data_IF_721653720258
#
_entry.id   IF_721653720258
#
_cell.length_a   1.000
_cell.length_b   1.000
_cell.length_c   1.000
_cell.angle_alpha   90.00
_cell.angle_beta   90.00
_cell.angle_gamma   90.00
#
_symmetry.space_group_name_H-M   'P 1'
#
loop_
_entity.id
_entity.type
_entity.pdbx_description
1 polymer ?
#
# COMPACT_ATOMS: atom_id res chain seq x y z
N UNK A 1 -12.04 22.70 32.61
CA UNK A 1 -12.29 22.01 31.22
C UNK A 1 -11.17 21.98 30.13
N UNK A 2 -10.38 21.71 29.95
CA UNK A 2 -9.51 22.00 28.24
C UNK A 2 -8.56 20.89 28.79
N UNK A 3 -8.71 19.73 28.64
CA UNK A 3 -7.28 18.77 28.53
C UNK A 3 -7.35 18.04 27.32
N UNK A 4 -8.20 17.98 26.20
CA UNK A 4 -8.55 16.92 25.24
C UNK A 4 -7.81 17.70 24.08
N UNK A 5 -7.37 18.50 23.78
CA UNK A 5 -6.50 19.28 22.65
C UNK A 5 -5.51 19.38 22.15
N UNK A 6 -4.72 19.15 23.26
CA UNK A 6 -2.98 18.93 23.21
C UNK A 6 -2.49 17.49 22.75
N UNK A 7 -3.70 16.54 23.43
CA UNK A 7 -3.51 14.88 22.96
C UNK A 7 -3.86 14.91 21.31
N UNK A 8 -4.63 15.03 20.98
CA UNK A 8 -5.46 15.21 19.44
C UNK A 8 -4.48 15.24 18.40
N UNK A 9 -3.01 17.07 18.56
CA UNK A 9 -2.55 17.71 18.10
C UNK A 9 -1.02 16.95 17.81
N UNK A 10 -0.68 16.56 19.31
CA UNK A 10 0.48 15.62 19.14
C UNK A 10 0.39 13.93 18.61
N UNK A 11 -1.23 13.55 18.38
CA UNK A 11 -0.99 12.40 17.70
C UNK A 11 -1.23 12.79 16.34
N UNK A 12 -1.68 13.87 15.74
CA UNK A 12 -1.23 13.63 14.18
C UNK A 12 -0.30 14.81 14.18
N UNK A 13 0.24 14.87 14.93
CA UNK A 13 1.93 15.38 14.11
C UNK A 13 2.98 14.27 13.94
N UNK A 14 2.86 13.36 15.30
CA UNK A 14 3.62 12.02 15.34
C UNK A 14 2.95 11.27 13.91
N UNK A 15 1.47 11.05 13.75
CA UNK A 15 1.26 10.19 12.33
C UNK A 15 1.88 11.06 11.00
N UNK A 16 2.38 12.41 11.16
CA UNK A 16 2.47 12.46 9.90
C UNK A 16 3.76 12.36 9.58
N UNK A 17 4.78 12.58 10.74
CA UNK A 17 5.87 11.82 10.23
C UNK A 17 6.23 10.29 9.88
N UNK A 18 5.00 9.95 10.07
CA UNK A 18 5.09 8.63 9.35
C UNK A 18 5.29 7.98 7.95
N UNK A 19 4.53 9.35 7.75
CA UNK A 19 4.27 9.08 6.29
C UNK A 19 5.21 10.15 5.12
N UNK A 20 5.33 9.60 3.95
CA UNK A 20 5.70 10.85 3.40
C UNK A 20 5.58 10.79 2.03
N UNK A 21 4.59 11.99 1.26
CA UNK A 21 4.34 12.15 0.20
C UNK A 21 5.70 12.39 -0.43
N UNK A 22 6.15 12.43 -1.70
CA UNK A 22 7.16 12.40 -2.77
C UNK A 22 6.70 12.49 -4.04
N UNK A 23 6.72 13.38 -5.41
CA UNK A 23 6.34 12.95 -6.65
C UNK A 23 8.42 12.60 -7.22
N UNK A 24 7.74 11.23 -7.51
CA UNK A 24 8.93 10.83 -8.10
C UNK A 24 8.43 11.50 -10.00
N UNK A 25 9.03 11.72 -10.97
CA UNK A 25 8.82 11.97 -12.44
C UNK A 25 7.06 12.75 -12.06
N UNK A 26 6.33 11.45 -13.13
CA UNK A 26 4.90 11.90 -13.14
C UNK A 26 4.60 10.46 -12.27
N UNK A 27 4.80 10.38 -11.49
CA UNK A 27 4.28 9.29 -10.48
C UNK A 27 4.15 10.42 -8.63
N UNK A 28 3.23 9.92 -8.16
CA UNK A 28 3.66 10.31 -6.17
C UNK A 28 3.52 8.99 -5.42
N UNK A 29 4.37 8.99 -4.86
CA UNK A 29 5.02 8.11 -3.85
C UNK A 29 4.57 8.32 -2.29
N UNK A 30 3.53 7.82 -2.43
CA UNK A 30 2.76 7.43 -1.18
C UNK A 30 3.39 6.53 -0.20
N UNK A 31 4.51 6.98 0.82
CA UNK A 31 5.40 5.79 1.23
C UNK A 31 4.47 6.14 2.82
N UNK A 32 4.80 4.51 4.29
CA UNK A 32 4.39 4.45 5.67
C UNK A 32 5.39 4.22 5.69
N UNK A 33 6.19 5.01 7.29
CA UNK A 33 7.63 3.77 7.72
C UNK A 33 6.94 2.68 8.13
N UNK A 34 6.95 1.22 8.30
CA UNK A 34 6.50 0.16 8.77
C UNK A 34 7.76 -0.50 9.93
N UNK A 35 7.41 -0.51 11.44
CA UNK A 35 8.12 -1.54 12.29
C UNK A 35 7.64 -2.88 12.09
N UNK A 36 8.42 -3.76 10.99
CA UNK A 36 8.30 -5.00 10.81
C UNK A 36 9.31 -5.30 9.57
N UNK A 37 10.11 -6.78 9.36
CA UNK A 37 11.02 -6.91 9.02
C UNK A 37 10.53 -6.63 7.31
N UNK A 38 11.23 -6.32 6.40
CA UNK A 38 11.21 -5.43 4.56
C UNK A 38 10.25 -7.00 3.87
N UNK A 39 10.64 -8.28 4.59
CA UNK A 39 10.21 -9.66 3.43
C UNK A 39 8.79 -10.00 4.36
N UNK A 40 8.38 -9.98 5.38
CA UNK A 40 7.26 -10.02 6.25
C UNK A 40 6.28 -9.00 5.44
N UNK A 41 6.35 -7.73 5.33
CA UNK A 41 6.45 -6.64 4.98
C UNK A 41 5.88 -6.83 3.43
N UNK A 42 6.85 -7.52 2.72
CA UNK A 42 6.74 -7.75 0.90
C UNK A 42 5.63 -8.70 1.10
N UNK A 43 5.89 -10.09 1.52
CA UNK A 43 4.95 -11.15 1.70
C UNK A 43 3.41 -10.76 1.73
N UNK A 44 3.08 -10.17 2.78
CA UNK A 44 2.05 -9.70 2.96
C UNK A 44 1.50 -8.42 2.16
N UNK A 45 2.09 -7.83 1.84
CA UNK A 45 1.57 -6.00 0.42
C UNK A 45 1.03 -7.41 -0.58
N UNK A 46 2.15 -8.71 -1.14
CA UNK A 46 1.76 -9.58 -2.23
C UNK A 46 0.79 -10.55 -1.89
N UNK A 47 0.07 -10.87 -0.91
CA UNK A 47 -1.09 -11.86 -0.37
C UNK A 47 -2.54 -10.82 -0.93
N UNK A 48 -2.53 -11.86 -2.28
CA UNK A 48 -4.36 -11.34 -2.78
C UNK A 48 -5.30 -11.57 -1.79
N UNK A 49 -5.33 -12.44 -0.78
CA UNK A 49 -6.35 -12.70 0.17
C UNK A 49 -6.49 -11.84 1.02
N UNK A 50 -5.66 -10.92 1.22
CA UNK A 50 -5.70 -9.79 2.45
C UNK A 50 -5.91 -8.40 1.82
N UNK A 51 -5.96 -8.44 0.70
CA UNK A 51 -5.80 -6.89 -0.12
C UNK A 51 -6.90 -6.60 0.87
N UNK A 52 -8.35 -6.63 0.44
CA UNK A 52 -9.83 -6.39 1.11
C UNK A 52 -9.78 -6.01 2.89
N UNK A 53 -8.23 -6.13 3.40
CA UNK A 53 -8.25 -6.15 4.76
C UNK A 53 -7.56 -4.92 4.51
N UNK A 54 -6.91 -3.86 3.94
CA UNK A 54 -5.61 -3.13 4.35
C UNK A 54 -6.29 -1.78 3.01
N UNK A 55 -6.78 -2.67 1.77
CA UNK A 55 -7.20 -1.31 0.88
C UNK A 55 -8.65 -1.24 0.93
N UNK A 56 -9.04 0.63 1.05
CA UNK A 56 -10.34 1.23 1.32
C UNK A 56 -10.84 0.60 -0.11
N UNK A 57 -10.27 0.51 -1.55
CA UNK A 57 -11.09 0.82 -2.57
C UNK A 57 -11.07 -0.89 -3.23
N UNK A 58 -10.42 -1.80 -2.68
CA UNK A 58 -10.72 -3.11 -3.07
C UNK A 58 -11.31 -3.89 -1.86
N UNK A 59 -12.87 -4.25 -2.42
CA UNK A 59 -13.64 -4.95 -1.97
C UNK A 59 -13.99 -6.43 -1.86
N UNK A 60 -12.59 -6.99 -2.56
CA UNK A 60 -12.83 -8.55 -2.74
C UNK A 60 -11.98 -9.04 -3.64
N UNK A 61 -11.31 -10.11 -3.92
CA UNK A 61 -10.24 -10.26 -4.57
C UNK A 61 -11.07 -12.03 -5.29
N UNK A 62 -10.60 -12.50 -6.58
CA UNK A 62 -10.70 -13.41 -7.22
C UNK A 62 -9.16 -14.05 -7.94
N UNK A 63 -8.12 -14.52 -7.53
CA UNK A 63 -6.76 -14.50 -8.04
C UNK A 63 -6.19 -15.74 -8.23
N UNK A 64 -5.71 -16.27 -9.23
CA UNK A 64 -5.10 -17.16 -9.93
C UNK A 64 -3.77 -17.95 -9.10
N UNK A 65 -3.47 -16.62 -8.50
CA UNK A 65 -2.20 -16.78 -7.08
C UNK A 65 -2.51 -16.14 -6.00
N UNK A 66 -2.37 -16.72 -4.77
CA UNK A 66 -2.06 -16.18 -4.06
C UNK A 66 -1.26 -15.40 -3.54
N UNK A 67 0.09 -15.04 -4.19
CA UNK A 67 1.01 -13.90 -3.72
C UNK A 67 1.15 -13.78 -5.11
N UNK A 68 1.34 -12.28 -5.31
CA UNK A 68 1.80 -11.22 -6.47
C UNK A 68 2.60 -12.05 -7.32
N UNK A 69 2.87 -12.67 -8.64
CA UNK A 69 3.86 -12.90 -9.40
C UNK A 69 3.96 -12.28 -10.61
N UNK A 70 4.70 -12.12 -11.58
CA UNK A 70 4.77 -11.30 -12.65
C UNK A 70 3.71 -12.27 -13.63
N UNK A 71 3.04 -11.93 -14.48
CA UNK A 71 1.42 -12.48 -14.63
C UNK A 71 0.25 -12.60 -13.99
N UNK A 72 0.31 -12.85 -12.12
CA UNK A 72 -0.81 -13.02 -11.69
C UNK A 72 -2.01 -12.44 -12.31
N UNK A 73 -3.16 -13.43 -12.54
CA UNK A 73 -4.34 -12.47 -13.21
C UNK A 73 -5.40 -12.92 -12.40
N UNK A 74 -6.52 -11.92 -12.37
CA UNK A 74 -7.85 -12.77 -11.68
C UNK A 74 -8.81 -11.20 -11.64
N UNK A 75 -9.52 -10.86 -10.94
CA UNK A 75 -11.09 -10.10 -10.57
C UNK A 75 -10.67 -9.78 -9.40
N UNK A 76 -10.66 -8.01 -9.60
CA UNK A 76 -10.96 -7.07 -8.10
C UNK A 76 -12.33 -6.79 -8.26
N UNK A 77 -12.36 -6.55 -7.16
CA UNK A 77 -13.85 -5.71 -6.82
C UNK A 77 -13.58 -4.05 -6.48
N UNK A 78 -13.76 -3.28 -7.08
CA UNK A 78 -13.46 -1.95 -7.03
C UNK A 78 -14.33 -0.85 -7.15
N UNK A 79 -15.01 -0.08 -6.12
CA UNK A 79 -16.18 0.71 -6.14
C UNK A 79 -17.49 -0.54 -6.22
N UNK A 80 -17.66 -1.34 -5.33
CA UNK A 80 -18.66 -2.29 -5.94
C UNK A 80 -18.60 -3.01 -7.54
N UNK A 81 -18.17 -2.95 -8.67
CA UNK A 81 -17.80 -3.72 -10.04
C UNK A 81 -16.60 -4.28 -9.96
N UNK A 82 -16.98 -5.81 -10.39
CA UNK A 82 -15.98 -6.48 -10.31
C UNK A 82 -14.80 -6.67 -11.82
N UNK A 83 -13.81 -6.29 -11.61
CA UNK A 83 -12.58 -5.98 -13.26
C UNK A 83 -11.91 -6.71 -13.30
N UNK A 84 -11.13 -7.41 -14.20
CA UNK A 84 -10.05 -7.98 -14.54
C UNK A 84 -8.86 -7.61 -14.24
N UNK A 85 -8.03 -7.88 -13.69
CA UNK A 85 -6.69 -7.62 -13.31
C UNK A 85 -5.27 -8.08 -13.79
N UNK A 86 -4.48 -7.78 -13.96
CA UNK A 86 -2.97 -8.59 -14.43
C UNK A 86 -2.28 -7.98 -14.18
N UNK A 87 -1.28 -8.62 -13.09
CA UNK A 87 0.15 -8.27 -12.51
C UNK A 87 1.12 -7.96 -13.85
N UNK A 88 2.17 -6.89 -13.85
CA UNK A 88 2.80 -6.89 -15.58
C UNK A 88 4.37 -7.03 -15.04
N UNK A 89 4.46 -7.11 -13.83
CA UNK A 89 5.59 -6.75 -13.36
C UNK A 89 5.68 -7.17 -12.09
N UNK A 90 6.36 -7.80 -11.06
CA UNK A 90 6.69 -8.37 -9.85
C UNK A 90 8.33 -8.97 -9.48
N UNK A 91 8.71 -8.07 -8.70
CA UNK A 91 10.51 -8.40 -8.04
C UNK A 91 9.80 -9.18 -6.83
N UNK A 92 11.03 -9.30 -5.49
CA UNK A 92 10.42 -9.54 -4.38
C UNK A 92 10.08 -8.20 -3.58
N UNK A 93 10.63 -6.96 -3.59
CA UNK A 93 10.25 -5.92 -3.18
C UNK A 93 9.20 -5.18 -3.89
N UNK A 94 8.64 -5.07 -4.92
CA UNK A 94 7.79 -4.78 -5.64
C UNK A 94 7.06 -5.40 -6.73
N UNK A 95 5.90 -4.58 -7.40
CA UNK A 95 5.27 -4.79 -7.82
C UNK A 95 4.18 -4.12 -9.15
N UNK A 96 4.07 -3.84 -10.26
CA UNK A 96 2.82 -3.44 -10.88
C UNK A 96 2.08 -4.01 -11.52
N UNK A 97 1.01 -3.35 -11.90
CA UNK A 97 -0.27 -4.12 -12.23
C UNK A 97 -0.97 -3.32 -13.10
N UNK A 98 -1.99 -3.77 -14.01
CA UNK A 98 -3.04 -2.76 -14.31
C UNK A 98 -4.52 -3.97 -13.94
N UNK A 99 -5.46 -2.47 -14.20
CA UNK A 99 -6.81 -2.93 -13.76
C UNK A 99 -7.82 -2.32 -15.14
N UNK A 100 -9.20 -3.38 -15.04
CA UNK A 100 -9.33 -3.44 -16.86
C UNK A 100 -8.42 -2.45 -17.88
N UNK A 101 -7.14 -3.14 -17.67
CA UNK A 101 -6.01 -2.91 -18.71
C UNK A 101 -5.56 -1.44 -18.85
N UNK A 102 -6.15 -0.90 -17.86
CA UNK A 102 -5.19 0.73 -17.48
C UNK A 102 -3.97 0.53 -16.29
N UNK A 103 -2.96 1.08 -16.57
CA UNK A 103 -2.07 1.20 -15.57
C UNK A 103 -2.80 1.83 -14.26
N UNK A 104 -2.72 0.65 -12.91
CA UNK A 104 -3.19 1.38 -12.03
C UNK A 104 -1.59 1.69 -10.90
N UNK A 105 -1.54 1.70 -9.45
CA UNK A 105 -0.99 1.66 -9.06
C UNK A 105 -0.11 0.74 -8.81
N UNK A 106 1.50 1.08 -8.26
CA UNK A 106 2.77 0.30 -8.17
C UNK A 106 2.72 0.27 -6.65
N UNK A 107 3.65 -0.93 -6.41
CA UNK A 107 3.62 -1.26 -5.11
C UNK A 107 5.03 -1.60 -4.46
N UNK A 108 5.91 -0.77 -3.70
CA UNK A 108 7.11 -1.49 -3.00
C UNK A 108 7.54 -0.96 -1.80
N UNK A 109 8.15 -1.94 -1.19
CA UNK A 109 8.94 -2.15 -0.08
C UNK A 109 10.32 -1.13 -0.13
N UNK A 110 10.66 -0.03 0.61
CA UNK A 110 12.00 -0.29 0.50
C UNK A 110 12.74 -0.71 2.10
N UNK A 111 13.85 -1.08 1.70
CA UNK A 111 15.05 -0.89 2.95
C UNK A 111 15.56 0.06 3.68
N UNK A 112 15.81 0.47 5.43
CA UNK A 112 16.53 1.37 5.62
C UNK A 112 18.43 -0.08 6.05
N UNK A 113 19.05 0.30 5.48
CA UNK A 113 20.46 0.38 5.88
C UNK A 113 21.01 -0.07 7.79
N UNK A 114 20.92 -0.97 7.79
CA UNK A 114 21.09 -1.65 9.64
C UNK A 114 20.14 -1.60 10.23
N UNK A 115 18.88 -1.18 9.61
CA UNK A 115 17.79 -1.53 10.66
C UNK A 115 16.46 -2.92 9.88
N UNK A 116 17.00 -3.78 10.38
CA UNK A 116 16.21 -5.48 9.69
C UNK A 116 14.80 -5.38 10.13
N UNK A 117 14.68 -4.67 11.09
CA UNK A 117 13.18 -4.55 12.10
C UNK A 117 12.26 -3.31 11.10
N UNK A 118 12.40 -2.86 10.38
CA UNK A 118 12.15 -1.41 9.88
C UNK A 118 12.01 -1.30 8.51
N UNK A 119 11.02 -0.96 8.02
CA UNK A 119 10.92 -0.38 6.18
C UNK A 119 10.00 -0.19 6.37
N UNK A 120 9.77 0.91 4.73
CA UNK A 120 8.89 1.53 4.33
C UNK A 120 8.00 0.98 3.03
N UNK A 121 6.74 0.61 3.41
CA UNK A 121 5.97 0.73 2.45
C UNK A 121 5.68 1.59 1.49
N UNK A 122 5.39 1.27 0.02
CA UNK A 122 5.10 2.69 -0.71
C UNK A 122 3.78 2.54 -1.74
N UNK A 123 3.27 3.30 -1.96
CA UNK A 123 2.24 3.06 -3.16
C UNK A 123 2.27 4.24 -3.98
N UNK A 124 2.52 3.47 -4.97
CA UNK A 124 2.93 4.83 -6.42
C UNK A 124 1.62 5.43 -7.04
N UNK A 125 1.25 6.39 -7.20
CA UNK A 125 -0.20 7.09 -7.92
C UNK A 125 0.49 7.50 -8.99
N UNK A 126 -0.13 7.38 -10.20
CA UNK A 126 0.20 8.44 -11.51
C UNK A 126 -0.50 9.82 -10.65
N UNK A 127 0.37 10.39 -11.16
CA UNK A 127 0.17 12.20 -10.76
C UNK A 127 -1.11 13.00 -10.80
N UNK A 128 -1.95 12.48 -12.10
CA UNK A 128 -3.33 12.72 -12.44
C UNK A 128 -4.18 12.21 -11.46
N UNK A 129 -3.63 11.37 -11.27
CA UNK A 129 -4.55 10.77 -9.69
C UNK A 129 -4.39 11.55 -8.26
N UNK A 130 -3.61 12.06 -8.13
CA UNK A 130 -2.92 12.66 -6.96
C UNK A 130 -3.85 12.95 -6.05
N UNK A 131 -5.27 13.18 -5.98
CA UNK A 131 -6.26 13.24 -5.65
C UNK A 131 -6.92 11.64 -4.28
N UNK A 132 -6.14 10.87 -4.79
CA UNK A 132 -6.25 9.52 -4.54
C UNK A 132 -5.26 9.58 -3.52
N UNK A 133 -4.17 10.01 -3.20
CA UNK A 133 -3.18 10.06 -2.15
C UNK A 133 -3.51 9.92 -0.43
N UNK A 134 -4.90 10.29 -0.30
CA UNK A 134 -5.26 10.03 1.32
C UNK A 134 -6.11 8.54 1.13
N UNK A 135 -6.37 8.34 -0.12
CA UNK A 135 -7.10 6.51 0.19
C UNK A 135 -6.23 5.50 0.31
N UNK A 136 -4.55 5.94 -0.13
CA UNK A 136 -3.12 5.65 0.12
C UNK A 136 -2.83 5.72 1.65
N UNK A 137 -3.24 6.50 1.59
CA UNK A 137 -2.27 6.58 3.14
C UNK A 137 -2.84 5.80 4.48
N UNK A 138 -4.49 6.01 4.08
CA UNK A 138 -5.36 4.97 4.67
C UNK A 138 -5.08 3.53 4.84
N UNK A 139 -4.65 2.66 2.94
CA UNK A 139 -4.41 2.01 2.78
C UNK A 139 -3.36 1.14 4.13
N UNK A 140 -2.03 2.25 3.72
CA UNK A 140 -0.92 2.05 4.35
C UNK A 140 -1.35 1.84 6.23
N UNK A 141 -1.88 2.59 6.27
CA UNK A 141 -2.32 2.60 7.79
C UNK A 141 -2.75 0.91 8.45
N UNK A 142 -3.68 1.04 7.54
CA UNK A 142 -4.60 -0.72 7.50
C UNK A 142 -3.52 -1.91 7.03
N UNK A 143 -2.80 -1.42 6.38
CA UNK A 143 -1.91 -2.83 5.93
C UNK A 143 -0.76 -2.89 7.32
N UNK A 144 0.04 -1.72 7.63
CA UNK A 144 0.57 -1.55 8.46
C UNK A 144 0.37 -2.05 10.27
N UNK A 145 -1.00 -1.96 10.55
CA UNK A 145 -1.49 -2.08 11.82
C UNK A 145 -2.04 -4.46 11.51
N UNK A 146 -2.01 -4.74 10.23
CA UNK A 146 -1.91 -5.83 9.67
C UNK A 146 -0.23 -6.80 9.91
N UNK A 147 0.79 -6.26 9.90
CA UNK A 147 1.95 -6.67 10.26
C UNK A 147 2.77 -5.99 10.85
N UNK A 148 2.50 -5.09 11.88
CA UNK A 148 3.16 -4.59 13.56
C UNK A 148 3.01 -5.73 14.13
N UNK A 149 2.19 -6.34 13.83
CA UNK A 149 1.37 -6.71 14.86
C UNK A 149 1.64 -8.20 14.92
N UNK A 150 2.68 -8.70 14.76
CA UNK A 150 3.21 -10.09 14.58
C UNK A 150 4.48 -9.66 15.32
#
# INVERSE_FOLDING_TARGET
MRRGDRSRANDRSRADDRFRVVREGSLLAVGREIDAPPEVTAEALRDTRRWPDWSPSVGGVESADRYVETGTTGRVRVAGVWVPFRVTSATRLRWDWRVAGIPATGHRVERYAGEPNRCRAVIEVPLLAAAYAPVCRRALDRFAALVETD
#
